data_IF_131869146889
#
_entry.id   IF_131869146889
#
_cell.length_a   1.000
_cell.length_b   1.000
_cell.length_c   1.000
_cell.angle_alpha   90.00
_cell.angle_beta   90.00
_cell.angle_gamma   90.00
#
_symmetry.space_group_name_H-M   'P 1'
#
loop_
_entity.id
_entity.type
_entity.pdbx_description
1 polymer ?
#
# COMPACT_ATOMS: atom_id res chain seq x y z
N UNK A 1 -11.52 -2.88 -21.57
CA UNK A 1 -11.31 -1.44 -21.16
C UNK A 1 -10.63 -0.85 -20.01
N UNK A 2 -9.43 -0.29 -20.46
CA UNK A 2 -8.53 0.15 -18.91
C UNK A 2 -9.47 1.06 -18.62
N UNK A 3 -9.85 1.27 -17.46
CA UNK A 3 -10.32 2.19 -16.73
C UNK A 3 -9.23 3.06 -16.08
N UNK A 4 -8.75 3.89 -16.71
CA UNK A 4 -7.57 5.13 -15.90
C UNK A 4 -8.29 5.60 -14.64
N UNK A 5 -8.25 4.52 -13.50
CA UNK A 5 -8.20 4.96 -12.34
C UNK A 5 -7.41 5.55 -12.24
N UNK A 6 -7.39 7.04 -11.54
CA UNK A 6 -6.29 7.97 -11.01
C UNK A 6 -5.92 7.10 -9.93
N UNK A 7 -4.77 7.64 -8.95
CA UNK A 7 -3.79 7.11 -8.11
C UNK A 7 -4.95 6.46 -6.97
N UNK A 8 -4.40 5.01 -7.19
CA UNK A 8 -5.53 3.81 -6.38
C UNK A 8 -4.47 3.39 -4.71
N UNK A 9 -4.67 3.97 -3.47
CA UNK A 9 -4.43 3.32 -2.69
C UNK A 9 -4.93 2.56 -1.96
N UNK A 10 -4.11 1.43 -1.97
CA UNK A 10 -4.93 0.37 -1.30
C UNK A 10 -4.53 0.29 0.21
N UNK A 11 -5.49 -0.23 0.67
CA UNK A 11 -5.55 -0.43 2.43
C UNK A 11 -5.06 -1.89 2.83
N UNK A 12 -4.49 -2.09 3.70
CA UNK A 12 -3.43 -3.69 3.79
C UNK A 12 -3.63 -4.14 4.77
N UNK A 13 -4.35 -5.42 5.18
CA UNK A 13 -4.17 -5.86 6.48
C UNK A 13 -2.72 -6.60 7.50
N UNK A 14 -2.86 -5.78 8.27
CA UNK A 14 -1.54 -5.77 8.73
C UNK A 14 -1.44 -6.62 10.97
N UNK A 15 -2.48 -6.86 10.63
CA UNK A 15 -2.81 -7.62 12.16
C UNK A 15 -3.82 -8.87 11.71
N UNK A 16 -3.63 -9.64 13.05
CA UNK A 16 -5.41 -10.58 13.32
C UNK A 16 -6.07 -9.26 13.74
N UNK A 17 -7.24 -9.69 13.35
CA UNK A 17 -8.63 -8.73 13.77
C UNK A 17 -9.02 -9.53 14.87
N UNK A 18 -9.48 -8.55 15.93
CA UNK A 18 -10.38 -8.78 17.26
C UNK A 18 -11.29 -9.16 16.85
N UNK A 19 -11.56 -10.12 16.84
CA UNK A 19 -13.23 -10.92 17.33
C UNK A 19 -13.95 -10.50 18.52
N UNK A 20 -14.70 -9.64 18.33
CA UNK A 20 -15.65 -9.51 19.82
C UNK A 20 -16.30 -11.03 20.32
N UNK A 21 -16.64 -10.80 21.48
CA UNK A 21 -17.36 -12.16 21.78
C UNK A 21 -18.80 -12.71 21.12
N UNK A 22 -19.50 -11.50 20.40
CA UNK A 22 -20.51 -11.44 19.63
C UNK A 22 -20.86 -11.79 18.24
N UNK A 23 -19.69 -11.78 17.64
CA UNK A 23 -19.17 -11.91 16.27
C UNK A 23 -19.34 -10.87 15.25
N UNK A 24 -19.10 -9.91 15.98
CA UNK A 24 -19.07 -8.66 15.31
C UNK A 24 -17.54 -8.07 15.14
N UNK A 25 -17.28 -7.83 14.26
CA UNK A 25 -15.82 -7.48 13.70
C UNK A 25 -15.70 -5.91 13.87
N UNK A 26 -15.30 -5.73 15.01
CA UNK A 26 -15.21 -3.91 14.53
C UNK A 26 -13.77 -3.22 14.33
N UNK A 27 -14.16 -3.12 13.05
CA UNK A 27 -13.46 -2.63 11.77
C UNK A 27 -12.75 -1.25 12.28
N UNK A 28 -13.05 -0.68 13.38
CA UNK A 28 -12.66 0.71 13.42
C UNK A 28 -12.21 0.82 14.72
N UNK A 29 -12.05 -0.18 15.69
CA UNK A 29 -10.44 -0.13 16.45
C UNK A 29 -9.44 0.24 16.63
N UNK A 30 -8.77 -1.14 15.54
CA UNK A 30 -7.54 -1.42 16.05
C UNK A 30 -6.67 -1.85 14.47
N UNK A 31 -7.51 -1.57 12.74
CA UNK A 31 -6.90 -1.66 12.05
C UNK A 31 -6.11 -0.77 11.82
N UNK A 32 -4.83 -0.37 11.69
CA UNK A 32 -3.80 0.38 11.14
C UNK A 32 -4.46 1.16 9.67
N UNK A 33 -4.82 2.42 9.83
CA UNK A 33 -4.85 2.95 7.95
C UNK A 33 -3.36 2.99 7.51
N UNK A 34 -2.69 1.73 6.96
CA UNK A 34 -1.92 1.47 6.21
C UNK A 34 -1.52 0.86 5.40
N UNK A 35 -1.37 1.36 4.23
CA UNK A 35 -1.35 0.75 2.68
C UNK A 35 -0.37 1.35 1.87
N UNK A 36 -0.64 0.86 0.51
CA UNK A 36 0.11 1.36 -0.35
C UNK A 36 -0.35 1.79 -1.90
N UNK A 37 0.29 2.49 -2.54
CA UNK A 37 -0.16 3.03 -4.04
C UNK A 37 0.02 2.15 -5.14
N UNK A 38 -1.04 1.45 -5.65
CA UNK A 38 -1.13 0.27 -6.47
C UNK A 38 -0.78 -0.05 -7.60
N UNK A 39 -0.65 1.37 -8.27
CA UNK A 39 -0.82 2.08 -9.74
C UNK A 39 0.60 3.57 -9.78
N UNK A 40 1.17 2.81 -9.08
CA UNK A 40 2.68 4.15 -8.81
C UNK A 40 3.04 4.46 -10.11
N UNK A 41 2.96 5.89 -10.19
CA UNK A 41 3.95 6.68 -11.24
C UNK A 41 5.39 6.91 -10.38
N UNK A 42 6.21 6.61 -10.62
CA UNK A 42 7.29 7.20 -10.16
C UNK A 42 8.47 7.47 -11.49
N UNK A 43 8.63 9.07 -11.34
CA UNK A 43 9.22 9.59 -11.80
C UNK A 43 10.96 10.36 -11.01
N UNK A 44 11.51 9.39 -10.53
CA UNK A 44 12.64 9.52 -9.32
C UNK A 44 14.06 9.27 -9.41
N UNK A 45 15.08 9.70 -9.25
CA UNK A 45 16.83 9.75 -9.59
C UNK A 45 17.24 9.17 -7.94
N UNK A 46 16.09 8.54 -7.20
CA UNK A 46 16.14 8.68 -5.86
C UNK A 46 17.09 6.63 -5.83
N UNK A 47 18.17 6.48 -5.25
CA UNK A 47 18.80 5.72 -5.01
C UNK A 47 18.76 5.02 -3.69
N UNK A 48 18.45 3.27 -3.55
CA UNK A 48 18.32 2.75 -2.70
C UNK A 48 19.17 1.58 -2.22
N UNK A 49 18.85 1.08 -1.57
CA UNK A 49 20.05 -0.43 -1.54
C UNK A 49 18.84 -1.46 -2.16
N UNK A 50 18.52 -1.93 -3.23
CA UNK A 50 18.19 -2.79 -3.49
C UNK A 50 18.04 -4.52 -2.63
N UNK A 51 19.28 -5.33 -2.69
CA UNK A 51 19.65 -6.11 -1.42
C UNK A 51 18.91 -5.71 -0.09
N UNK A 52 18.54 -4.69 0.32
CA UNK A 52 18.17 -4.37 1.37
C UNK A 52 16.68 -4.13 1.65
N UNK A 53 16.01 -3.53 0.61
CA UNK A 53 14.42 -2.90 0.03
C UNK A 53 14.61 -3.44 -1.28
N UNK A 54 14.18 -4.64 -1.54
CA UNK A 54 13.59 -5.47 -2.69
C UNK A 54 12.62 -5.10 -3.17
N UNK A 55 11.87 -4.32 -4.43
CA UNK A 55 10.83 -3.53 -4.86
C UNK A 55 10.49 -2.79 -4.02
N UNK A 56 11.37 -1.82 -3.50
CA UNK A 56 10.89 -0.75 -2.68
C UNK A 56 10.16 0.52 -3.71
N UNK A 57 11.06 0.87 -5.09
CA UNK A 57 10.62 1.42 -6.03
C UNK A 57 10.11 0.52 -7.40
N UNK A 58 9.26 -0.07 -7.40
CA UNK A 58 8.70 -1.04 -8.71
C UNK A 58 8.82 -0.50 -10.01
N UNK A 59 9.29 -1.01 -10.77
CA UNK A 59 9.71 -0.45 -12.53
C UNK A 59 10.44 0.62 -12.33
N UNK A 60 11.49 0.70 -11.38
CA UNK A 60 12.61 1.71 -11.08
C UNK A 60 13.99 1.04 -10.91
N UNK A 61 14.87 1.34 -11.95
CA UNK A 61 16.00 1.00 -11.80
C UNK A 61 17.14 1.80 -11.04
N UNK A 62 17.80 1.15 -9.88
CA UNK A 62 18.98 1.56 -9.10
C UNK A 62 20.18 2.26 -9.87
N UNK A 63 20.02 1.72 -11.21
CA UNK A 63 21.54 1.94 -11.82
C UNK A 63 20.62 2.50 -12.98
N UNK A 64 22.39 3.74 -13.47
CA UNK A 64 22.05 4.51 -14.97
C UNK A 64 20.73 4.90 -15.39
N UNK A 65 20.30 5.72 -16.03
CA UNK A 65 19.20 5.93 -16.62
C UNK A 65 19.74 5.86 -18.32
N UNK A 66 19.77 4.87 -18.42
CA UNK A 66 20.71 4.45 -19.97
C UNK A 66 19.87 4.37 -21.06
N UNK A 67 18.56 3.53 -20.51
CA UNK A 67 17.42 3.32 -21.56
C UNK A 67 15.85 3.75 -20.89
N UNK A 68 14.76 3.92 -21.57
CA UNK A 68 13.63 4.75 -21.13
C UNK A 68 13.31 3.40 -21.65
N UNK A 69 13.40 2.91 -22.24
CA UNK A 69 12.73 1.46 -22.84
C UNK A 69 12.81 0.17 -22.51
N UNK A 70 13.91 -0.26 -21.48
CA UNK A 70 13.92 -1.09 -20.61
C UNK A 70 13.09 -0.89 -18.81
N UNK A 71 12.75 -0.05 -18.75
CA UNK A 71 11.65 0.06 -17.40
C UNK A 71 10.13 -0.26 -16.97
N UNK A 72 10.65 -1.80 -16.30
CA UNK A 72 9.17 -2.18 -15.77
C UNK A 72 8.27 -1.02 -15.57
N UNK A 73 7.19 -1.58 -16.11
CA UNK A 73 5.86 -0.68 -15.66
C UNK A 73 5.60 -1.20 -14.25
N UNK A 74 5.53 -0.08 -13.24
CA UNK A 74 5.32 -0.17 -12.00
C UNK A 74 3.72 -1.05 -11.58
N UNK A 75 2.57 -0.40 -12.34
CA UNK A 75 1.33 -0.99 -12.61
C UNK A 75 1.55 -2.35 -12.78
N UNK A 76 2.53 -3.10 -13.59
CA UNK A 76 1.97 -4.44 -13.98
C UNK A 76 2.91 -4.96 -12.97
N UNK A 77 4.26 -4.27 -12.55
CA UNK A 77 4.47 -4.98 -11.82
C UNK A 77 4.32 -5.33 -10.31
N UNK A 78 3.23 -4.22 -9.75
CA UNK A 78 2.33 -5.00 -8.57
C UNK A 78 1.21 -5.70 -9.00
N UNK A 79 0.83 -5.98 -10.11
CA UNK A 79 -0.63 -7.10 -9.93
C UNK A 79 0.05 -8.27 -9.91
N UNK A 80 1.60 -8.75 -9.83
CA UNK A 80 1.82 -9.94 -9.00
C UNK A 80 2.30 -9.99 -7.85
N UNK A 81 0.94 -10.47 -7.17
CA UNK A 81 0.96 -10.79 -5.62
C UNK A 81 2.04 -11.08 -4.81
N UNK A 82 3.34 -11.62 -5.14
CA UNK A 82 4.55 -11.45 -4.77
C UNK A 82 5.21 -10.33 -4.66
N UNK A 83 4.94 -9.37 -6.35
CA UNK A 83 6.13 -8.45 -6.24
C UNK A 83 5.35 -7.34 -5.13
N UNK A 84 3.86 -7.09 -5.15
CA UNK A 84 3.01 -6.26 -4.44
C UNK A 84 3.31 -6.50 -2.93
N UNK A 85 3.75 -7.97 -2.41
CA UNK A 85 4.25 -8.31 -0.80
C UNK A 85 5.32 -7.66 -0.38
N UNK A 86 6.34 -7.95 -1.31
CA UNK A 86 7.76 -7.46 -1.05
C UNK A 86 7.92 -6.14 -1.77
N UNK A 87 7.53 -5.27 -2.21
CA UNK A 87 7.01 -4.17 -2.22
C UNK A 87 6.71 -3.59 -1.23
N UNK A 88 5.35 -4.32 -0.42
CA UNK A 88 4.76 -3.27 1.09
C UNK A 88 6.08 -3.74 1.90
N UNK A 89 6.47 -4.79 2.24
CA UNK A 89 6.88 -5.28 3.48
C UNK A 89 8.29 -4.40 3.24
N UNK A 90 8.88 -3.86 1.89
CA UNK A 90 10.29 -2.93 1.70
C UNK A 90 9.61 -1.61 2.01
N UNK A 91 8.81 -1.06 1.88
CA UNK A 91 8.23 0.54 2.62
C UNK A 91 8.37 0.32 4.31
N UNK A 92 7.70 -0.67 4.63
CA UNK A 92 7.38 -1.00 5.94
C UNK A 92 8.99 -1.11 6.88
N UNK A 93 10.00 -1.77 5.94
CA UNK A 93 11.36 -2.02 6.49
C UNK A 93 11.85 -0.76 6.60
N UNK A 94 11.94 0.16 5.06
CA UNK A 94 12.31 0.98 5.27
C UNK A 94 12.15 2.33 5.84
N UNK A 95 10.95 2.53 6.27
CA UNK A 95 9.94 3.45 7.39
C UNK A 95 10.60 3.41 8.62
N UNK A 96 10.68 1.72 8.98
CA UNK A 96 11.31 0.95 10.16
C UNK A 96 12.55 1.77 10.63
N UNK A 97 13.34 1.95 9.65
CA UNK A 97 14.98 2.29 9.97
C UNK A 97 14.88 3.94 10.06
N UNK A 98 13.72 4.56 9.81
CA UNK A 98 13.48 6.16 9.68
C UNK A 98 13.22 7.14 10.76
N UNK A 99 14.34 6.35 11.76
CA UNK A 99 14.06 6.71 13.21
C UNK A 99 13.44 8.37 13.68
N UNK A 100 14.29 9.22 13.00
CA UNK A 100 14.39 10.80 13.12
C UNK A 100 13.27 11.40 12.39
N UNK A 101 12.85 10.39 11.43
CA UNK A 101 11.42 10.85 10.96
C UNK A 101 10.75 10.38 11.37
N UNK A 102 10.36 9.37 12.17
CA UNK A 102 9.21 8.61 13.13
C UNK A 102 9.40 9.03 14.37
N UNK A 103 10.10 9.56 15.15
CA UNK A 103 10.05 10.57 16.05
C UNK A 103 9.56 11.87 16.12
N UNK A 104 10.10 12.54 14.36
CA UNK A 104 9.35 13.40 14.43
C UNK A 104 7.71 13.36 14.06
N UNK A 105 7.26 12.11 13.31
CA UNK A 105 5.79 12.14 13.40
C UNK A 105 4.98 11.79 14.78
N UNK A 106 5.57 11.01 15.39
CA UNK A 106 5.07 10.61 17.18
C UNK A 106 4.17 11.91 17.52
N UNK A 107 4.82 13.01 17.27
CA UNK A 107 4.57 14.29 18.11
C UNK A 107 3.41 14.77 17.67
N UNK A 108 2.58 14.13 16.99
CA UNK A 108 1.27 14.23 16.11
C UNK A 108 0.45 13.39 16.20
N UNK A 109 0.51 12.43 16.98
CA UNK A 109 -0.43 11.74 17.26
C UNK A 109 -0.75 10.58 16.33
N UNK A 110 -0.28 10.40 15.29
CA UNK A 110 -0.64 9.64 13.94
C UNK A 110 0.44 8.58 13.83
N UNK A 111 1.06 8.30 14.73
CA UNK A 111 2.32 6.99 14.69
C UNK A 111 2.68 5.75 14.65
N UNK A 112 3.23 4.91 13.30
CA UNK A 112 3.26 3.78 13.88
C UNK A 112 5.04 3.82 14.91
N UNK A 113 5.25 3.28 15.92
CA UNK A 113 6.74 2.66 15.99
C UNK A 113 7.45 2.14 15.38
N UNK A 114 8.94 1.81 15.16
CA UNK A 114 9.59 1.05 14.61
C UNK A 114 9.27 -0.11 15.02
N UNK A 115 8.68 -0.53 16.33
CA UNK A 115 8.52 -1.82 16.84
C UNK A 115 7.12 -2.13 15.93
N UNK A 116 5.75 -1.64 16.25
CA UNK A 116 4.71 -1.90 15.24
C UNK A 116 4.90 -2.45 13.90
N UNK A 117 5.93 -1.20 13.07
CA UNK A 117 6.56 -1.82 11.64
C UNK A 117 6.90 -2.64 11.42
N UNK A 118 7.87 -3.18 12.40
CA UNK A 118 8.34 -4.65 12.36
C UNK A 118 7.32 -5.73 12.50
N UNK A 119 6.59 -5.54 13.54
CA UNK A 119 5.48 -6.41 13.94
C UNK A 119 4.17 -6.68 12.75
N UNK A 120 4.10 -5.56 11.97
CA UNK A 120 3.08 -5.63 10.67
C UNK A 120 4.13 -6.20 9.30
N UNK A 121 5.29 -6.36 9.34
CA UNK A 121 6.32 -7.28 8.38
C UNK A 121 6.26 -8.58 8.72
N UNK A 122 6.11 -9.12 10.15
CA UNK A 122 6.48 -10.16 10.39
C UNK A 122 4.74 -11.05 10.22
N UNK A 123 3.97 -9.76 10.19
CA UNK A 123 2.60 -10.75 10.15
C UNK A 123 2.42 -10.95 8.57
N UNK A 124 3.02 -9.99 7.47
CA UNK A 124 2.56 -9.88 6.09
C UNK A 124 3.88 -11.30 5.64
N UNK A 125 4.43 -11.16 6.01
CA UNK A 125 5.85 -12.79 6.11
C UNK A 125 4.77 -13.87 5.87
N UNK A 126 4.10 -14.07 7.12
CA UNK A 126 3.25 -15.39 7.72
C UNK A 126 2.25 -15.39 6.93
N UNK A 127 1.20 -14.24 7.07
CA UNK A 127 -0.18 -14.32 6.73
C UNK A 127 -0.29 -13.84 4.66
N UNK A 128 1.08 -13.81 3.86
CA UNK A 128 0.57 -13.20 2.86
C UNK A 128 -0.23 -11.15 3.13
N UNK A 129 0.21 -11.04 1.56
CA UNK A 129 -0.81 -9.58 1.62
C UNK A 129 -2.37 -9.28 1.61
N UNK A 130 -3.25 -9.12 2.03
CA UNK A 130 -4.58 -9.13 1.92
C UNK A 130 -5.19 -7.21 1.97
N UNK A 131 -5.31 -6.99 0.88
CA UNK A 131 -6.03 -5.40 0.61
C UNK A 131 -7.65 -6.15 1.08
N UNK A 132 -8.21 -4.96 1.84
CA UNK A 132 -9.18 -5.28 2.48
C UNK A 132 -9.99 -3.93 2.18
N UNK A 133 -9.34 -2.64 1.47
CA UNK A 133 -10.31 -1.86 0.93
C UNK A 133 -9.39 -0.84 0.19
N UNK A 134 -9.63 -0.06 -0.70
CA UNK A 134 -8.78 1.02 -1.80
C UNK A 134 -9.62 2.43 -1.53
N UNK A 135 -9.00 3.46 -1.91
CA UNK A 135 -9.17 4.67 -2.23
C UNK A 135 -9.09 5.00 -3.62
N UNK A 136 -9.70 6.03 -4.37
CA UNK A 136 -9.18 6.05 -5.72
C UNK A 136 -10.18 7.53 -6.05
N UNK A 137 -9.65 7.95 -7.33
CA UNK A 137 -10.95 9.12 -7.30
C UNK A 137 -10.97 8.50 -8.93
N UNK A 138 -12.35 8.83 -8.89
CA UNK A 138 -13.01 8.37 -10.41
C UNK A 138 -14.23 9.12 -10.73
N UNK A 139 -14.91 9.11 -11.87
CA UNK A 139 -15.98 9.35 -12.32
C UNK A 139 -17.29 8.77 -11.57
N UNK A 140 -18.14 9.13 -12.01
CA UNK A 140 -19.80 8.42 -11.50
C UNK A 140 -20.15 7.27 -11.86
N UNK A 141 -19.73 7.56 -13.72
CA UNK A 141 -20.30 5.90 -14.16
C UNK A 141 -19.08 4.59 -13.52
N UNK A 142 -17.63 4.83 -13.47
CA UNK A 142 -16.92 3.88 -13.17
C UNK A 142 -17.52 3.82 -11.12
N UNK A 143 -17.49 4.79 -10.71
CA UNK A 143 -18.01 4.19 -9.29
C UNK A 143 -19.71 3.53 -9.02
N UNK A 144 -20.26 3.58 -10.40
CA UNK A 144 -21.74 2.81 -10.33
C UNK A 144 -21.19 1.48 -10.94
N UNK A 145 -19.93 1.40 -11.88
CA UNK A 145 -19.35 0.39 -12.62
C UNK A 145 -18.84 -0.82 -11.02
N UNK A 146 -18.06 -0.38 -10.79
CA UNK A 146 -17.75 -0.84 -8.92
C UNK A 146 -18.71 -1.26 -8.03
N UNK A 147 -19.15 -0.32 -8.26
CA UNK A 147 -20.65 -1.06 -7.11
C UNK A 147 -21.49 -2.10 -7.16
N UNK A 148 -21.62 -2.67 -8.25
CA UNK A 148 -21.86 -3.58 -8.61
C UNK A 148 -20.97 -5.36 -9.04
N UNK A 149 -19.73 -4.88 -8.21
CA UNK A 149 -18.65 -5.76 -8.38
C UNK A 149 -18.96 -6.61 -6.86
N UNK A 150 -19.09 -7.68 -6.99
CA UNK A 150 -19.18 -8.70 -5.45
C UNK A 150 -17.95 -8.63 -4.63
N UNK A 151 -16.95 -8.45 -4.98
CA UNK A 151 -16.41 -8.06 -4.09
C UNK A 151 -15.85 -6.56 -3.60
N UNK A 152 -16.68 -5.68 -3.75
CA UNK A 152 -16.97 -4.30 -3.18
C UNK A 152 -18.32 -4.25 -2.25
N UNK A 153 -18.23 -4.44 -1.19
CA UNK A 153 -19.01 -4.41 -0.09
C UNK A 153 -19.38 -3.37 0.04
N UNK A 154 -19.14 -2.00 0.53
CA UNK A 154 -19.74 -0.89 0.53
C UNK A 154 -18.18 0.28 0.07
N UNK A 155 -19.41 1.60 -0.82
CA UNK A 155 -18.37 2.51 -1.16
C UNK A 155 -18.89 3.73 -0.81
N UNK A 156 -18.20 4.41 0.25
CA UNK A 156 -17.91 5.53 0.41
C UNK A 156 -17.40 6.75 -0.54
N UNK A 157 -18.05 8.03 -0.97
CA UNK A 157 -17.89 8.93 -1.82
C UNK A 157 -17.71 10.02 -1.10
N UNK A 158 -16.84 10.97 -1.74
CA UNK A 158 -16.53 12.61 -0.91
C UNK A 158 -16.74 13.18 -2.75
N UNK A 159 -17.11 14.60 -2.52
CA UNK A 159 -16.88 15.43 -3.44
C UNK A 159 -15.55 16.29 -3.61
N UNK A 160 -14.48 16.22 -4.62
CA UNK A 160 -13.16 16.63 -5.08
C UNK A 160 -13.64 17.77 -5.79
N UNK A 161 -13.50 19.08 -4.81
CA UNK A 161 -13.78 20.11 -5.47
C UNK A 161 -12.29 20.50 -5.81
#
# INVERSE_FOLDING_TARGET
DKQDLAEVWCAVQVAELEKEEEGVVNFQSNIPNIGFVCNPSYNTAIKWDEKKYPNLLPGCETQDMGNEDEWDDPEENLKSESNARQHFVSLLNYLSNQKKFLAMMEKDNSNYTTKELKEMVSYIKKNGIKVYGFTTIADKETLLKLSKQSEVYEIYTEEVR
#
